data_IF_307595205691
#
_entry.id   IF_307595205691
#
_cell.length_a   1.000
_cell.length_b   1.000
_cell.length_c   1.000
_cell.angle_alpha   90.00
_cell.angle_beta   90.00
_cell.angle_gamma   90.00
#
_symmetry.space_group_name_H-M   'P 1'
#
loop_
_entity.id
_entity.type
_entity.pdbx_description
1 polymer ?
#
# COMPACT_ATOMS: atom_id res chain seq x y z
N UNK A 1 -12.36 -4.82 -22.77
CA UNK A 1 -12.60 -4.03 -21.55
C UNK A 1 -11.38 -4.29 -20.67
N UNK A 2 -10.60 -3.53 -20.37
CA UNK A 2 -9.16 -4.00 -19.25
C UNK A 2 -10.00 -3.82 -18.03
N UNK A 3 -9.08 -4.54 -17.35
CA UNK A 3 -9.60 -5.30 -16.12
C UNK A 3 -8.79 -3.97 -15.13
N UNK A 4 -9.63 -3.02 -14.76
CA UNK A 4 -10.14 -2.15 -13.59
C UNK A 4 -9.42 -2.66 -12.42
N UNK A 5 -8.28 -2.25 -12.02
CA UNK A 5 -7.08 -2.16 -10.45
C UNK A 5 -6.47 -1.26 -10.08
N UNK A 6 -7.33 -0.46 -9.23
CA UNK A 6 -7.27 0.79 -8.55
C UNK A 6 -6.30 0.44 -7.75
N UNK A 7 -5.47 -1.10 -6.96
CA UNK A 7 -4.76 -1.08 -6.12
C UNK A 7 -3.48 -0.53 -6.83
N UNK A 8 -3.76 -1.39 -8.01
CA UNK A 8 -2.36 -1.68 -9.29
C UNK A 8 -1.93 -0.31 -9.69
N UNK A 9 -3.09 0.66 -9.87
CA UNK A 9 -2.61 1.77 -10.52
C UNK A 9 -2.04 2.90 -9.20
N UNK A 10 -2.62 2.94 -8.22
CA UNK A 10 -2.27 3.56 -6.70
C UNK A 10 -0.64 3.06 -6.75
N UNK A 11 -0.11 1.80 -6.81
CA UNK A 11 1.23 1.18 -6.20
C UNK A 11 1.97 1.71 -7.47
N UNK A 12 1.28 1.75 -9.07
CA UNK A 12 2.22 1.64 -9.51
C UNK A 12 2.71 3.94 -9.67
N UNK A 13 1.71 4.16 -9.45
CA UNK A 13 1.86 6.00 -9.22
C UNK A 13 2.90 5.65 -8.17
N UNK A 14 2.41 5.39 -6.76
CA UNK A 14 4.38 5.93 -5.41
C UNK A 14 5.09 5.34 -6.07
N UNK A 15 5.25 3.90 -7.04
CA UNK A 15 6.42 3.72 -7.35
C UNK A 15 7.07 4.48 -8.33
N UNK A 16 6.46 4.83 -9.37
CA UNK A 16 6.95 6.00 -10.57
C UNK A 16 7.53 7.43 -9.78
N UNK A 17 6.58 7.47 -9.02
CA UNK A 17 7.21 9.08 -8.11
C UNK A 17 8.32 8.98 -7.44
N UNK A 18 8.14 7.92 -6.76
CA UNK A 18 9.32 7.25 -6.02
C UNK A 18 10.77 7.22 -6.49
N UNK A 19 10.67 6.70 -7.29
CA UNK A 19 11.76 6.67 -9.12
C UNK A 19 12.38 7.54 -9.57
N UNK A 20 11.47 8.60 -9.31
CA UNK A 20 12.11 10.19 -10.05
C UNK A 20 11.98 10.77 -9.19
N UNK A 21 11.42 10.24 -7.34
CA UNK A 21 12.16 11.17 -6.26
C UNK A 21 11.15 12.72 -6.01
N UNK A 22 10.06 12.31 -6.46
CA UNK A 22 8.87 13.13 -6.49
C UNK A 22 8.88 13.47 -5.05
N UNK A 23 8.03 14.69 -4.29
CA UNK A 23 7.88 14.67 -2.70
C UNK A 23 7.02 14.31 -2.73
N UNK A 24 5.63 14.40 -3.83
CA UNK A 24 4.09 13.79 -3.24
C UNK A 24 3.97 12.84 -4.64
N UNK A 25 2.85 12.57 -4.87
CA UNK A 25 2.06 12.24 -5.76
C UNK A 25 0.60 11.81 -5.75
N UNK A 26 -0.19 11.85 -6.34
CA UNK A 26 -1.50 12.20 -6.00
C UNK A 26 -2.67 10.38 -6.37
N UNK A 27 -3.60 10.11 -5.81
CA UNK A 27 -4.36 8.79 -6.12
C UNK A 27 -5.70 8.91 -6.04
N UNK A 28 -6.29 8.34 -7.04
CA UNK A 28 -7.65 8.46 -6.59
C UNK A 28 -8.19 8.13 -5.14
N UNK A 29 -9.15 8.82 -4.69
CA UNK A 29 -9.22 8.83 -3.21
C UNK A 29 -10.84 7.44 -3.26
N UNK A 30 -10.51 6.71 -2.19
CA UNK A 30 -11.27 5.64 -2.21
C UNK A 30 -10.72 5.24 -1.00
N UNK A 31 -12.17 4.36 -0.17
CA UNK A 31 -11.99 3.70 1.33
C UNK A 31 -10.39 3.31 1.01
N UNK A 32 -10.57 2.05 0.05
CA UNK A 32 -9.29 1.38 0.12
C UNK A 32 -8.20 2.26 0.01
N UNK A 33 -7.89 3.09 -1.02
CA UNK A 33 -6.85 3.78 -1.14
C UNK A 33 -6.22 4.48 0.02
N UNK A 34 -7.22 4.71 0.88
CA UNK A 34 -7.19 5.60 1.98
C UNK A 34 -6.77 4.64 2.97
N UNK A 35 -7.33 3.27 3.00
CA UNK A 35 -6.99 2.25 3.76
C UNK A 35 -5.15 1.92 4.04
N UNK A 36 -4.97 1.99 2.94
CA UNK A 36 -3.62 0.87 2.15
C UNK A 36 -2.95 2.78 2.72
N UNK A 37 -3.43 3.85 2.27
CA UNK A 37 -2.24 4.96 2.44
C UNK A 37 -2.21 4.83 3.90
N UNK A 38 -3.01 4.32 4.95
CA UNK A 38 -2.88 4.24 6.52
C UNK A 38 -1.37 3.83 6.75
N UNK A 39 -1.91 2.24 6.28
CA UNK A 39 -1.36 1.35 6.54
C UNK A 39 0.51 1.54 6.31
N UNK A 40 -0.03 2.57 4.88
CA UNK A 40 1.90 2.94 4.32
C UNK A 40 2.65 3.67 5.31
N UNK A 41 1.39 4.72 5.94
CA UNK A 41 2.45 5.91 6.62
C UNK A 41 2.39 5.14 8.31
N UNK A 42 1.88 4.43 8.54
CA UNK A 42 2.23 3.52 10.15
C UNK A 42 3.12 2.63 9.95
N UNK A 43 3.70 2.22 8.72
CA UNK A 43 4.93 1.17 8.71
C UNK A 43 5.96 2.21 8.35
N UNK A 44 5.71 3.46 7.96
CA UNK A 44 7.08 4.71 7.76
C UNK A 44 7.87 4.74 6.34
N UNK A 45 6.71 4.27 5.59
CA UNK A 45 7.05 4.09 4.15
C UNK A 45 6.30 5.54 3.20
N UNK A 46 5.13 6.22 3.84
CA UNK A 46 4.77 7.31 3.50
C UNK A 46 5.09 8.28 4.44
N UNK A 47 4.95 9.52 4.26
CA UNK A 47 5.02 10.96 5.33
C UNK A 47 3.71 11.39 5.75
N UNK A 48 2.87 12.23 5.01
CA UNK A 48 2.10 12.39 5.01
C UNK A 48 0.93 11.88 3.92
N UNK A 49 -0.51 12.02 4.30
CA UNK A 49 -1.75 11.75 3.25
C UNK A 49 -2.75 13.02 3.72
N UNK A 50 -3.10 13.90 2.35
CA UNK A 50 -3.73 14.92 2.26
C UNK A 50 -4.95 14.51 1.99
N UNK A 51 -5.69 15.13 1.38
CA UNK A 51 -7.32 14.87 0.25
C UNK A 51 -7.38 16.64 -0.29
N UNK A 52 -7.62 16.09 -1.46
CA UNK A 52 -7.71 17.30 -2.36
C UNK A 52 -8.99 16.94 -3.32
N UNK A 53 -9.82 18.14 -3.80
CA UNK A 53 -10.92 17.91 -4.48
C UNK A 53 -12.24 17.30 -3.69
N UNK A 54 -13.33 17.81 -4.36
CA UNK A 54 -14.89 16.49 -3.87
C UNK A 54 -15.14 16.10 -4.71
N UNK A 55 -16.28 14.90 -3.91
CA UNK A 55 -17.23 13.67 -4.93
C UNK A 55 -16.20 12.60 -5.39
N UNK A 56 -16.32 12.33 -6.46
CA UNK A 56 -16.07 11.85 -7.60
C UNK A 56 -14.47 11.96 -8.33
N UNK A 57 -13.76 13.33 -7.88
CA UNK A 57 -12.36 14.30 -7.86
C UNK A 57 -11.91 14.07 -6.75
N UNK A 58 -12.29 13.61 -5.95
CA UNK A 58 -11.45 13.20 -4.45
C UNK A 58 -10.14 12.58 -4.46
N UNK A 59 -8.88 13.15 -4.57
CA UNK A 59 -7.64 12.79 -4.78
C UNK A 59 -7.08 12.72 -3.34
N UNK A 60 -6.18 11.62 -2.81
CA UNK A 60 -5.25 11.86 -1.60
C UNK A 60 -3.79 11.83 -2.34
N UNK A 61 -3.26 13.02 -1.59
CA UNK A 61 -2.24 13.44 -2.10
C UNK A 61 -0.87 12.91 -0.74
N UNK A 62 -0.16 11.69 -1.05
CA UNK A 62 0.66 11.23 -0.86
C UNK A 62 2.06 11.72 -0.66
N UNK A 63 2.70 12.45 0.43
CA UNK A 63 4.21 12.70 0.55
C UNK A 63 5.22 11.00 1.04
N UNK A 64 5.91 11.57 -0.68
CA UNK A 64 6.81 10.14 -0.23
C UNK A 64 8.14 10.51 1.04
N UNK A 65 8.74 9.65 1.05
CA UNK A 65 9.89 10.13 2.17
C UNK A 65 10.86 9.14 1.55
N UNK A 66 12.25 10.07 1.82
CA UNK A 66 13.22 9.54 1.47
C UNK A 66 14.34 9.17 2.71
N UNK A 67 15.79 8.50 2.25
CA UNK A 67 16.83 8.94 3.18
C UNK A 67 17.78 9.41 2.85
N UNK A 68 18.80 9.90 3.41
CA UNK A 68 20.53 9.90 2.68
C UNK A 68 20.72 11.11 2.04
N UNK A 69 21.76 11.56 2.08
CA UNK A 69 22.37 12.38 0.68
C UNK A 69 21.71 12.68 -0.23
N UNK A 70 21.80 11.39 -0.95
CA UNK A 70 21.39 11.20 -2.46
C UNK A 70 19.75 10.73 -2.57
N UNK A 71 19.18 11.36 -1.44
CA UNK A 71 17.55 10.74 -1.20
C UNK A 71 16.88 9.57 -2.41
N UNK A 72 17.73 8.43 -1.02
CA UNK A 72 17.36 7.41 -2.12
C UNK A 72 15.53 7.13 -1.21
N UNK A 73 15.11 6.44 -2.24
CA UNK A 73 13.39 6.24 -1.63
C UNK A 73 13.33 5.41 -0.88
N UNK A 74 12.66 5.70 0.26
CA UNK A 74 12.32 4.63 1.41
C UNK A 74 11.47 3.06 0.74
N UNK A 75 10.75 3.70 -0.05
CA UNK A 75 9.63 2.67 -0.78
C UNK A 75 11.34 1.85 -1.77
N UNK A 76 11.18 0.74 -1.64
CA UNK A 76 12.26 0.10 -2.78
C UNK A 76 11.71 -0.83 -3.73
N UNK A 77 10.47 -1.38 -3.18
CA UNK A 77 9.22 -2.40 -4.14
C UNK A 77 8.15 -1.79 -3.50
N UNK A 78 7.18 -2.03 -4.62
CA UNK A 78 5.83 -2.41 -4.02
C UNK A 78 5.37 -3.01 -5.70
N UNK A 79 4.86 -4.73 -5.27
CA UNK A 79 4.29 -5.40 -5.57
C UNK A 79 2.77 -5.89 -5.50
N UNK A 80 1.74 -5.84 -6.53
CA UNK A 80 0.27 -6.49 -6.77
C UNK A 80 0.56 -7.98 -6.09
N UNK A 81 -0.33 -8.31 -5.60
CA UNK A 81 -0.33 -9.92 -5.06
C UNK A 81 -2.07 -10.89 -5.32
N UNK A 82 -2.43 -10.00 -4.70
CA UNK A 82 -3.98 -10.41 -5.28
C UNK A 82 -4.80 -9.25 -6.22
N UNK A 83 -5.12 -10.09 -7.14
CA UNK A 83 -5.60 -9.29 -8.62
C UNK A 83 -6.89 -10.05 -8.69
N UNK A 84 -7.87 -8.78 -9.52
CA UNK A 84 -9.71 -9.15 -10.34
C UNK A 84 -9.74 -10.49 -9.94
N UNK A 85 -9.01 -11.13 -11.31
CA UNK A 85 -8.77 -12.30 -11.76
C UNK A 85 -8.14 -13.21 -11.27
N UNK A 86 -7.59 -13.15 -9.77
CA UNK A 86 -6.72 -14.09 -9.43
C UNK A 86 -6.85 -13.64 -7.72
N UNK A 87 -7.76 -13.70 -6.57
CA UNK A 87 -7.56 -13.47 -5.73
C UNK A 87 -7.18 -13.83 -4.46
N UNK A 88 -6.43 -14.11 -3.90
CA UNK A 88 -5.14 -14.73 -2.80
C UNK A 88 -5.15 -14.27 -1.38
N UNK A 89 -5.94 -15.37 -0.48
CA UNK A 89 -6.14 -15.51 0.38
C UNK A 89 -5.23 -15.78 1.51
N UNK A 90 -4.92 -15.92 2.35
CA UNK A 90 -4.32 -16.58 3.61
C UNK A 90 -5.12 -16.62 4.84
N UNK A 91 -4.74 -17.62 5.42
CA UNK A 91 -5.08 -17.78 6.88
C UNK A 91 -4.05 -16.94 8.35
N UNK A 92 -4.09 -16.74 9.33
CA UNK A 92 -3.23 -16.63 10.33
C UNK A 92 -2.09 -16.87 10.33
N UNK A 93 -2.42 -18.20 10.19
CA UNK A 93 -0.69 -18.91 10.22
C UNK A 93 -0.04 -18.51 8.58
N UNK A 94 -0.73 -18.45 7.74
CA UNK A 94 -0.07 -18.90 6.50
C UNK A 94 0.22 -17.36 5.90
N UNK A 95 0.38 -16.10 6.66
CA UNK A 95 0.39 -14.75 5.94
C UNK A 95 1.62 -14.83 6.26
N UNK A 96 2.30 -14.07 4.84
CA UNK A 96 3.46 -14.19 3.85
C UNK A 96 4.28 -12.83 4.97
N UNK A 97 5.62 -13.33 5.31
CA UNK A 97 6.48 -12.43 5.86
C UNK A 97 7.54 -12.13 4.28
N UNK A 98 7.83 -10.24 4.30
CA UNK A 98 8.50 -10.24 2.97
C UNK A 98 9.46 -9.84 3.54
N UNK A 99 10.48 -10.50 2.31
CA UNK A 99 12.22 -10.03 2.79
C UNK A 99 12.39 -10.73 4.31
N UNK A 100 11.78 -11.76 5.10
CA UNK A 100 12.17 -12.07 6.62
C UNK A 100 12.02 -11.04 7.65
N UNK A 101 10.66 -10.15 7.14
CA UNK A 101 9.95 -9.44 8.06
C UNK A 101 10.80 -7.62 7.87
N UNK A 102 11.33 -7.47 6.78
CA UNK A 102 12.11 -6.39 6.57
C UNK A 102 10.92 -5.64 5.76
N UNK A 103 10.15 -6.44 5.00
CA UNK A 103 9.10 -5.50 4.29
C UNK A 103 7.58 -5.89 4.52
N UNK A 104 6.23 -5.72 4.60
CA UNK A 104 5.40 -5.55 4.84
C UNK A 104 4.33 -6.16 3.88
N UNK A 105 3.28 -6.88 4.10
CA UNK A 105 2.23 -7.38 3.37
C UNK A 105 1.11 -6.60 3.95
N UNK A 106 0.45 -6.10 3.08
CA UNK A 106 -1.08 -5.46 3.45
C UNK A 106 -1.83 -6.64 2.96
N UNK A 107 -2.87 -6.39 4.31
CA UNK A 107 -3.88 -7.46 4.15
C UNK A 107 -4.99 -7.15 4.68
N UNK A 108 -5.95 -7.31 3.59
CA UNK A 108 -7.48 -7.06 3.58
C UNK A 108 -8.42 -8.02 4.85
N UNK A 109 -8.56 -7.95 5.91
CA UNK A 109 -9.46 -8.95 7.00
C UNK A 109 -10.19 -8.05 7.18
N UNK A 110 -11.34 -9.07 7.98
CA UNK A 110 -12.65 -8.84 8.57
C UNK A 110 -12.69 -7.49 9.37
N UNK A 111 -11.42 -7.27 10.21
CA UNK A 111 -11.47 -6.17 10.66
C UNK A 111 -10.69 -5.20 9.95
N UNK A 112 -10.46 -4.94 9.04
CA UNK A 112 -9.89 -4.01 8.03
C UNK A 112 -8.72 -4.09 7.14
N UNK A 113 -8.05 -2.97 6.97
CA UNK A 113 -7.20 -3.65 6.07
C UNK A 113 -5.84 -3.07 7.26
N UNK A 114 -5.03 -3.69 6.77
CA UNK A 114 -3.63 -3.73 8.06
C UNK A 114 -2.44 -4.39 7.58
N UNK A 115 -1.17 -4.18 8.30
CA UNK A 115 0.22 -5.07 7.92
C UNK A 115 -0.16 -6.26 8.53
N UNK A 116 0.73 -7.39 8.11
CA UNK A 116 0.81 -8.69 8.30
C UNK A 116 1.12 -8.90 9.93
N UNK A 117 2.05 -7.98 10.00
CA UNK A 117 2.20 -7.91 11.89
C UNK A 117 0.86 -7.72 12.26
N UNK A 118 -0.10 -6.92 12.32
CA UNK A 118 -1.24 -6.87 13.37
C UNK A 118 -2.01 -7.44 12.77
N UNK A 119 -2.08 -8.05 11.49
CA UNK A 119 -3.03 -9.08 11.04
C UNK A 119 -2.52 -10.65 12.06
N UNK A 120 -1.28 -11.01 12.67
CA UNK A 120 -0.86 -11.81 13.18
C UNK A 120 -1.25 -11.95 14.71
N UNK A 121 -1.11 -10.00 15.16
CA UNK A 121 -1.26 -10.21 16.48
C UNK A 121 -2.75 -10.27 16.78
N UNK A 122 -3.83 -9.86 15.85
CA UNK A 122 -4.93 -10.03 15.91
C UNK A 122 -5.46 -11.17 15.58
N UNK A 123 -4.75 -12.39 15.61
CA UNK A 123 -5.20 -13.53 14.73
C UNK A 123 -6.16 -13.81 13.56
N UNK A 124 -5.86 -12.77 12.48
CA UNK A 124 -7.21 -12.83 11.68
C UNK A 124 -6.06 -13.02 10.26
N UNK A 125 -6.62 -13.64 9.16
CA UNK A 125 -6.31 -13.40 7.95
C UNK A 125 -7.00 -12.59 7.39
N UNK A 126 -6.68 -12.93 5.53
CA UNK A 126 -7.30 -11.84 4.67
C UNK A 126 -6.69 -12.35 3.86
N UNK A 127 -7.09 -11.40 2.32
CA UNK A 127 -6.85 -11.22 1.16
C UNK A 127 -5.55 -10.23 1.24
N UNK A 128 -4.14 -10.99 0.82
CA UNK A 128 -3.04 -10.28 0.42
C UNK A 128 -3.05 -9.49 -0.65
N UNK A 129 -3.08 -8.31 -0.42
CA UNK A 129 -3.60 -7.23 -1.28
C UNK A 129 -1.82 -6.58 -1.90
N UNK A 130 -1.25 -6.81 -1.76
CA UNK A 130 0.45 -6.57 -1.81
C UNK A 130 1.33 -6.44 -0.85
N UNK A 131 2.63 -6.17 -1.34
CA UNK A 131 3.76 -6.19 -0.51
C UNK A 131 4.75 -5.28 -0.99
N UNK A 132 5.50 -4.60 0.34
CA UNK A 132 6.02 -3.75 0.33
C UNK A 132 7.38 -3.44 0.81
N UNK A 133 8.23 -2.92 0.48
CA UNK A 133 9.76 -3.43 0.75
C UNK A 133 10.47 -2.03 0.54
#
# INVERSE_FOLDING_TARGET
>A
MANHDPISDMLTRIRNASEKRHEKTKVPASRMSLSIAKVLQREGFIAEINEEGEGYRKQLILGLKYTGKHRSPIIRSMQRVSKPGLRIYKNTRGLPKVLGGLGVAIISTSKGVMSDRDARKQGVGGEVLCYVC
#
